data_IF_757694463889
#
_entry.id   IF_757694463889
#
_cell.length_a   1.000
_cell.length_b   1.000
_cell.length_c   1.000
_cell.angle_alpha   90.00
_cell.angle_beta   90.00
_cell.angle_gamma   90.00
#
_symmetry.space_group_name_H-M   'P 1'
#
loop_
_entity.id
_entity.type
_entity.pdbx_description
1 polymer ?
#
# COMPACT_ATOMS: atom_id res chain seq x y z
N UNK A 1 -8.82 -75.33 -41.58
CA UNK A 1 -8.62 -75.32 -39.95
C UNK A 1 -7.33 -75.41 -39.03
N UNK A 2 -6.60 -74.82 -38.85
CA UNK A 2 -5.79 -74.82 -37.65
C UNK A 2 -5.89 -73.45 -36.74
N UNK A 3 -5.90 -73.69 -35.21
CA UNK A 3 -5.78 -72.44 -34.30
C UNK A 3 -4.31 -71.95 -34.11
N UNK A 4 -4.50 -70.61 -33.97
CA UNK A 4 -3.65 -69.66 -33.64
C UNK A 4 -3.46 -69.60 -32.61
N UNK A 5 -2.83 -69.50 -31.43
CA UNK A 5 -3.24 -69.12 -30.17
C UNK A 5 -2.86 -67.41 -29.76
N UNK A 6 -4.36 -66.88 -29.20
CA UNK A 6 -3.77 -65.64 -28.24
C UNK A 6 -3.07 -64.73 -28.20
N UNK A 7 -2.47 -63.93 -28.22
CA UNK A 7 -1.20 -63.38 -27.60
C UNK A 7 -1.64 -61.95 -26.76
N UNK A 8 -1.70 -61.71 -25.76
CA UNK A 8 -1.93 -61.06 -24.63
C UNK A 8 -1.51 -59.38 -24.71
N UNK A 9 -3.08 -58.68 -25.10
CA UNK A 9 -2.45 -57.20 -25.37
C UNK A 9 -1.75 -56.55 -24.42
N UNK A 10 -0.43 -55.97 -24.42
CA UNK A 10 0.35 -55.41 -23.62
C UNK A 10 -0.25 -53.82 -23.51
N UNK A 11 -0.93 -53.38 -22.71
CA UNK A 11 -1.39 -52.33 -22.39
C UNK A 11 -0.33 -51.07 -22.16
N UNK A 12 0.38 -50.70 -22.49
CA UNK A 12 1.43 -49.94 -22.51
C UNK A 12 0.74 -48.21 -22.71
N UNK A 13 -0.09 -47.39 -21.69
CA UNK A 13 0.63 -46.37 -21.16
C UNK A 13 -0.19 -45.82 -20.35
N UNK A 14 0.24 -46.44 -18.95
CA UNK A 14 -0.39 -45.12 -17.65
C UNK A 14 -0.20 -43.73 -18.26
N UNK A 15 -1.48 -43.20 -18.47
CA UNK A 15 -1.78 -41.90 -18.00
C UNK A 15 -0.62 -41.35 -16.89
N UNK A 16 0.22 -40.71 -17.23
CA UNK A 16 0.53 -39.53 -17.00
C UNK A 16 -0.35 -38.74 -15.62
N UNK A 17 -0.78 -39.03 -14.23
CA UNK A 17 -1.69 -38.07 -13.24
C UNK A 17 0.20 -37.53 -13.08
N UNK A 18 -0.12 -35.67 -13.88
CA UNK A 18 0.79 -35.36 -14.17
C UNK A 18 0.56 -34.76 -12.58
N UNK A 19 2.14 -35.00 -11.90
CA UNK A 19 2.67 -34.42 -10.25
C UNK A 19 1.80 -33.26 -10.22
N UNK A 20 1.07 -32.59 -9.59
CA UNK A 20 0.28 -31.49 -9.35
C UNK A 20 1.93 -30.82 -8.27
N UNK A 21 2.65 -30.38 -9.07
CA UNK A 21 3.59 -29.65 -8.05
C UNK A 21 3.45 -28.94 -7.15
N UNK A 22 3.02 -29.19 -5.82
CA UNK A 22 2.40 -28.38 -5.24
C UNK A 22 3.42 -27.27 -5.00
N UNK A 23 3.26 -25.68 -5.80
CA UNK A 23 3.46 -24.62 -5.73
C UNK A 23 4.04 -24.29 -3.77
N UNK A 24 5.37 -24.70 -3.93
CA UNK A 24 6.03 -24.21 -2.65
C UNK A 24 5.89 -22.75 -2.46
N UNK A 25 5.32 -23.28 -0.85
CA UNK A 25 4.74 -21.42 -0.29
C UNK A 25 5.94 -20.24 -0.24
N UNK A 26 7.13 -20.19 -0.94
CA UNK A 26 8.06 -19.29 -0.75
C UNK A 26 7.75 -18.96 -2.27
N UNK A 27 7.40 -19.42 -3.19
CA UNK A 27 7.28 -19.26 -4.63
C UNK A 27 5.81 -18.52 -4.21
N UNK A 28 4.56 -18.90 -4.01
CA UNK A 28 3.83 -17.88 -4.06
C UNK A 28 4.13 -16.77 -2.68
N UNK A 29 4.71 -16.71 -2.16
CA UNK A 29 5.12 -15.42 -1.15
C UNK A 29 6.11 -14.42 -1.76
N UNK A 30 7.07 -15.03 -2.72
CA UNK A 30 7.59 -14.03 -3.95
C UNK A 30 6.94 -13.06 -4.79
N UNK A 31 5.97 -14.22 -5.45
CA UNK A 31 4.62 -13.70 -6.46
C UNK A 31 3.96 -12.67 -5.61
N UNK A 32 3.78 -12.45 -4.60
CA UNK A 32 2.97 -11.94 -3.79
C UNK A 32 4.04 -10.26 -3.42
N UNK A 33 4.77 -10.64 -3.02
CA UNK A 33 6.10 -9.17 -3.09
C UNK A 33 6.21 -8.78 -3.94
N UNK A 34 6.31 -8.94 -5.42
CA UNK A 34 6.49 -9.02 -6.85
C UNK A 34 5.18 -8.22 -7.19
N UNK A 35 4.40 -8.81 -6.86
CA UNK A 35 3.15 -7.80 -7.16
C UNK A 35 2.72 -6.54 -6.05
N UNK A 36 3.30 -6.47 -4.98
CA UNK A 36 2.98 -5.53 -4.06
C UNK A 36 4.07 -4.73 -4.74
N UNK A 37 4.99 -4.85 -4.26
CA UNK A 37 6.18 -4.04 -5.09
C UNK A 37 5.61 -3.48 -6.27
N UNK A 38 5.29 -3.67 -7.53
CA UNK A 38 4.87 -3.28 -8.62
C UNK A 38 3.87 -2.34 -8.32
N UNK A 39 2.91 -2.27 -7.19
CA UNK A 39 1.55 -1.64 -7.08
C UNK A 39 1.87 -0.40 -6.28
N UNK A 40 3.29 -0.64 -5.23
CA UNK A 40 3.58 0.37 -4.79
C UNK A 40 4.79 1.06 -5.43
N UNK A 41 5.45 0.60 -6.36
CA UNK A 41 6.20 1.60 -7.27
C UNK A 41 5.54 2.53 -8.14
N UNK A 42 4.40 2.45 -8.51
CA UNK A 42 3.07 2.87 -9.19
C UNK A 42 2.62 4.44 -8.36
N UNK A 43 2.06 3.91 -6.74
CA UNK A 43 1.92 4.77 -6.14
C UNK A 43 2.98 5.20 -5.84
N UNK A 44 3.92 4.72 -5.71
CA UNK A 44 5.05 6.27 -5.37
C UNK A 44 5.45 7.00 -5.84
N UNK A 45 6.15 6.47 -7.43
CA UNK A 45 5.74 7.41 -8.61
C UNK A 45 4.69 8.73 -8.52
N UNK A 46 3.29 8.50 -8.73
CA UNK A 46 2.43 9.36 -8.35
C UNK A 46 2.57 10.41 -6.79
N UNK A 47 3.11 9.25 -5.91
CA UNK A 47 3.62 10.20 -4.44
C UNK A 47 4.89 11.56 -5.02
N UNK A 48 5.79 10.79 -5.25
CA UNK A 48 7.05 11.57 -5.44
C UNK A 48 6.80 12.82 -6.32
N UNK A 49 6.18 12.07 -7.86
CA UNK A 49 5.57 13.47 -8.37
C UNK A 49 5.22 14.90 -7.63
N UNK A 50 4.05 14.15 -6.93
CA UNK A 50 3.11 15.22 -6.53
C UNK A 50 3.79 15.99 -5.38
N UNK A 51 4.86 15.88 -5.05
CA UNK A 51 5.46 16.95 -4.03
C UNK A 51 6.62 17.36 -4.91
N UNK A 52 7.35 17.18 -6.26
CA UNK A 52 8.54 17.48 -6.65
C UNK A 52 7.85 18.20 -8.09
N UNK A 53 6.91 17.90 -8.64
CA UNK A 53 6.49 17.54 -10.52
C UNK A 53 5.51 18.91 -10.11
N UNK A 54 4.07 18.33 -10.02
CA UNK A 54 2.57 18.44 -10.33
C UNK A 54 2.51 20.16 -9.91
N UNK A 55 3.22 20.33 -8.38
CA UNK A 55 2.82 21.92 -8.25
C UNK A 55 3.46 23.05 -9.51
N UNK A 56 4.44 22.63 -9.85
CA UNK A 56 4.47 23.26 -11.28
C UNK A 56 3.62 23.10 -12.51
N UNK A 57 3.39 21.84 -12.39
CA UNK A 57 3.42 21.27 -14.01
C UNK A 57 1.68 22.07 -14.07
N UNK A 58 0.80 21.38 -13.09
CA UNK A 58 -0.32 21.01 -13.22
C UNK A 58 -0.99 22.59 -12.01
N UNK A 59 -0.09 23.03 -11.08
CA UNK A 59 -0.63 24.33 -10.76
C UNK A 59 0.26 25.60 -10.44
N UNK A 60 0.71 26.17 -11.81
CA UNK A 60 1.47 26.91 -12.01
C UNK A 60 1.30 28.40 -11.77
N UNK A 61 -0.64 28.14 -11.63
CA UNK A 61 -0.88 29.83 -10.83
C UNK A 61 -1.35 30.01 -9.54
N UNK A 62 -0.74 29.30 -8.70
CA UNK A 62 -0.71 29.13 -7.36
C UNK A 62 0.91 29.80 -6.87
N UNK A 63 0.72 29.68 -5.74
CA UNK A 63 1.95 30.08 -4.94
C UNK A 63 2.59 28.87 -4.54
N UNK A 64 3.69 28.75 -4.63
CA UNK A 64 4.37 27.16 -4.07
C UNK A 64 3.66 26.30 -2.77
N UNK A 65 3.58 27.13 -1.76
CA UNK A 65 2.82 25.90 -0.97
C UNK A 65 1.78 25.55 -1.20
N UNK A 66 1.06 26.75 -1.96
CA UNK A 66 -0.96 26.25 -2.51
C UNK A 66 -0.60 25.14 -3.13
N UNK A 67 0.14 25.38 -4.24
CA UNK A 67 0.21 24.46 -5.59
C UNK A 67 0.80 22.94 -4.87
N UNK A 68 1.63 23.27 -4.26
CA UNK A 68 1.93 21.93 -3.21
C UNK A 68 0.59 21.04 -2.63
N UNK A 69 -0.25 22.01 -1.89
CA UNK A 69 -0.93 21.41 -1.41
C UNK A 69 -2.41 20.68 -2.27
N UNK A 70 -3.02 21.91 -3.53
CA UNK A 70 -3.33 21.05 -3.95
C UNK A 70 -3.03 20.18 -4.74
N UNK A 71 -1.61 19.80 -5.13
CA UNK A 71 -0.67 18.81 -5.34
C UNK A 71 -1.28 17.42 -4.23
N UNK A 72 -0.98 17.56 -3.60
CA UNK A 72 -1.93 16.63 -2.25
C UNK A 72 -3.43 16.27 -2.06
N UNK A 73 -4.13 17.83 -2.11
CA UNK A 73 -5.57 17.54 -2.21
C UNK A 73 -6.01 16.22 -3.37
N UNK A 74 -4.99 16.75 -5.02
CA UNK A 74 -5.27 15.36 -5.64
C UNK A 74 -4.90 14.00 -5.59
N UNK A 75 -4.01 13.85 -4.98
CA UNK A 75 -3.10 13.17 -4.07
C UNK A 75 -4.74 11.79 -3.43
N UNK A 76 -5.37 12.67 -2.47
CA UNK A 76 -5.73 12.16 -1.70
C UNK A 76 -7.04 11.20 -2.23
N UNK A 77 -7.45 11.77 -3.36
CA UNK A 77 -8.60 11.18 -3.86
C UNK A 77 -8.77 9.82 -4.58
N UNK A 78 -7.91 9.47 -4.35
CA UNK A 78 -7.33 7.69 -4.92
C UNK A 78 -7.78 7.21 -3.83
N UNK A 79 -7.46 7.65 -2.42
CA UNK A 79 -7.89 7.31 -1.21
C UNK A 79 -9.13 7.05 -0.73
N UNK A 80 -10.09 7.75 -1.34
CA UNK A 80 -11.72 8.38 -1.42
C UNK A 80 -11.87 7.29 -2.08
N UNK A 81 -11.31 7.27 -2.85
CA UNK A 81 -12.28 6.13 -4.46
C UNK A 81 -12.19 5.11 -3.89
N UNK A 82 -11.25 4.76 -3.02
CA UNK A 82 -10.81 3.14 -2.99
C UNK A 82 -11.50 2.20 -1.88
N UNK A 83 -12.36 2.75 -1.19
CA UNK A 83 -13.54 2.11 -0.82
C UNK A 83 -14.48 2.28 -1.50
N UNK A 84 -14.53 2.90 -2.14
CA UNK A 84 -16.36 3.25 -3.36
C UNK A 84 -15.88 2.10 -4.49
N UNK A 85 -14.43 1.75 -4.81
CA UNK A 85 -13.88 0.69 -5.77
C UNK A 85 -14.20 -0.46 -4.97
N UNK A 86 -13.25 -0.64 -4.03
CA UNK A 86 -13.95 -2.27 -2.95
C UNK A 86 -14.91 -2.79 -3.00
N UNK A 87 -16.14 -1.67 -3.03
CA UNK A 87 -18.13 -2.00 -3.16
C UNK A 87 -18.37 -2.35 -4.41
N UNK A 88 -17.85 -1.81 -5.27
CA UNK A 88 -17.99 -1.77 -6.90
C UNK A 88 -17.60 -2.93 -7.15
N UNK A 89 -16.03 -3.53 -6.61
CA UNK A 89 -15.70 -4.94 -7.48
C UNK A 89 -15.47 -5.90 -6.66
N UNK A 90 -16.54 -5.53 -5.22
CA UNK A 90 -16.59 -6.81 -4.77
C UNK A 90 -17.99 -7.22 -4.75
N UNK A 91 -19.13 -6.32 -5.65
CA UNK A 91 -20.03 -6.49 -6.46
C UNK A 91 -20.13 -7.32 -7.97
N UNK A 92 -18.84 -6.80 -8.25
CA UNK A 92 -18.21 -7.19 -9.75
C UNK A 92 -18.09 -8.96 -9.58
N UNK A 93 -17.42 -8.89 -8.46
CA UNK A 93 -17.11 -10.21 -8.07
C UNK A 93 -17.83 -11.26 -8.16
N UNK A 94 -19.27 -10.87 -6.91
CA UNK A 94 -20.53 -11.40 -7.09
C UNK A 94 -21.69 -11.89 -7.94
N UNK A 95 -20.88 -11.33 -9.30
CA UNK A 95 -21.98 -11.22 -10.18
C UNK A 95 -21.53 -11.71 -11.78
N UNK A 96 -20.16 -11.50 -11.75
CA UNK A 96 -19.62 -12.80 -12.66
C UNK A 96 -18.77 -13.50 -12.09
N UNK A 97 -17.46 -13.06 -11.74
CA UNK A 97 -16.34 -13.99 -11.30
C UNK A 97 -14.91 -13.30 -10.93
N UNK A 98 -14.14 -13.67 -10.07
CA UNK A 98 -12.77 -13.24 -9.45
C UNK A 98 -12.13 -12.65 -10.48
N UNK A 99 -12.22 -13.74 -12.01
CA UNK A 99 -11.49 -13.01 -12.96
C UNK A 99 -12.14 -11.52 -13.32
N UNK A 100 -12.95 -11.57 -13.35
CA UNK A 100 -13.99 -10.49 -14.51
C UNK A 100 -13.30 -8.93 -13.21
N UNK A 101 -13.30 -9.05 -12.10
CA UNK A 101 -13.25 -7.93 -10.83
C UNK A 101 -11.76 -7.79 -11.19
N UNK A 102 -11.01 -8.72 -11.65
CA UNK A 102 -9.53 -8.56 -11.39
C UNK A 102 -9.42 -7.86 -12.37
N UNK A 103 -9.47 -8.53 -13.80
CA UNK A 103 -9.12 -8.17 -15.10
C UNK A 103 -9.45 -6.07 -15.29
N UNK A 104 -10.67 -6.21 -15.02
CA UNK A 104 -11.22 -5.02 -14.93
C UNK A 104 -10.49 -3.57 -14.05
N UNK A 105 -10.39 -4.34 -12.62
CA UNK A 105 -9.60 -3.34 -12.33
C UNK A 105 -8.17 -3.34 -12.57
N UNK A 106 -7.46 -3.79 -12.80
CA UNK A 106 -5.97 -3.68 -13.73
C UNK A 106 -6.00 -2.85 -14.83
N UNK A 107 -6.82 -3.19 -15.82
CA UNK A 107 -7.30 -2.43 -16.89
C UNK A 107 -7.24 -1.14 -16.69
N UNK A 108 -8.31 -0.85 -15.86
CA UNK A 108 -8.45 0.45 -15.27
C UNK A 108 -7.40 1.40 -14.93
N UNK A 109 -6.53 0.58 -13.66
CA UNK A 109 -5.09 1.11 -13.34
C UNK A 109 -4.53 1.51 -14.41
N UNK A 110 -3.90 0.34 -15.16
CA UNK A 110 -2.88 0.59 -16.30
C UNK A 110 -3.35 1.74 -17.66
N UNK A 111 -4.47 1.82 -17.54
CA UNK A 111 -5.49 2.75 -18.55
C UNK A 111 -4.85 4.51 -17.76
N UNK A 112 -5.48 4.32 -16.72
CA UNK A 112 -5.60 5.84 -15.71
C UNK A 112 -4.15 6.08 -15.74
N UNK A 113 -2.82 5.44 -15.26
CA UNK A 113 -1.41 5.52 -15.10
C UNK A 113 -0.66 5.89 -16.70
N UNK A 114 -1.49 5.13 -17.76
CA UNK A 114 -1.18 5.66 -18.82
C UNK A 114 -1.60 6.84 -19.45
N UNK A 115 -2.83 7.25 -18.68
CA UNK A 115 -3.30 8.46 -18.83
C UNK A 115 -2.73 9.99 -18.50
N UNK A 116 -2.36 9.59 -16.94
CA UNK A 116 -1.11 10.65 -16.47
C UNK A 116 0.09 10.93 -17.43
N UNK A 117 0.50 9.50 -17.57
CA UNK A 117 1.87 9.61 -18.57
C UNK A 117 1.97 10.41 -20.08
N UNK A 118 1.00 10.43 -20.15
CA UNK A 118 0.69 11.33 -21.86
C UNK A 118 -0.15 12.64 -21.22
N UNK A 119 -0.25 13.34 -19.91
CA UNK A 119 -1.19 14.16 -19.98
C UNK A 119 -0.37 15.26 -19.83
N UNK A 120 -0.72 16.35 -21.30
CA UNK A 120 -0.29 17.68 -21.12
C UNK A 120 -0.33 18.72 -20.02
N UNK A 121 0.71 19.36 -19.77
CA UNK A 121 0.20 20.02 -18.30
C UNK A 121 -0.49 20.96 -18.59
N UNK A 122 -0.31 22.05 -17.61
CA UNK A 122 -1.69 23.35 -17.40
C UNK A 122 -1.40 24.31 -18.68
N UNK A 123 -0.37 24.32 -18.86
CA UNK A 123 0.20 25.79 -19.92
C UNK A 123 -0.47 25.18 -21.27
N UNK A 124 -0.38 23.76 -21.49
CA UNK A 124 -1.08 23.07 -23.44
C UNK A 124 -2.82 23.39 -23.16
N UNK A 125 -3.51 22.75 -22.09
CA UNK A 125 -4.62 22.73 -22.08
C UNK A 125 -5.76 23.41 -20.58
N UNK A 126 -5.10 23.88 -19.63
CA UNK A 126 -5.52 24.99 -18.68
C UNK A 126 -6.06 24.13 -17.57
N UNK A 127 -6.86 24.20 -17.07
CA UNK A 127 -8.22 23.72 -15.73
C UNK A 127 -8.31 22.17 -16.08
N UNK A 128 -8.34 21.96 -17.40
CA UNK A 128 -8.69 20.46 -18.07
C UNK A 128 -7.41 19.59 -17.89
N UNK A 129 -6.01 20.09 -17.71
CA UNK A 129 -5.42 19.23 -17.35
C UNK A 129 -5.34 18.60 -16.27
N UNK A 130 -6.02 19.70 -14.98
CA UNK A 130 -5.97 19.60 -13.06
C UNK A 130 -7.28 18.72 -13.05
N UNK A 131 -8.33 18.61 -14.08
CA UNK A 131 -9.64 17.86 -13.83
C UNK A 131 -8.96 16.47 -14.76
N UNK A 132 -8.50 16.39 -15.45
CA UNK A 132 -8.26 15.07 -16.01
C UNK A 132 -7.36 14.34 -15.29
N UNK A 133 -6.05 14.79 -14.55
CA UNK A 133 -5.26 14.79 -13.58
C UNK A 133 -5.77 13.61 -12.01
N UNK A 134 -7.24 14.60 -11.90
CA UNK A 134 -8.31 14.27 -10.76
C UNK A 134 -8.75 12.75 -11.08
N UNK A 135 -9.85 12.80 -12.16
CA UNK A 135 -10.20 11.74 -12.56
C UNK A 135 -9.65 10.29 -13.15
N UNK A 136 -8.12 10.56 -13.61
CA UNK A 136 -6.93 9.50 -13.62
C UNK A 136 -6.76 8.94 -12.20
N UNK A 137 -6.49 10.09 -11.15
CA UNK A 137 -6.05 9.55 -9.35
C UNK A 137 -7.35 9.53 -9.14
N UNK A 138 -8.66 9.27 -9.23
CA UNK A 138 -9.78 8.77 -8.71
C UNK A 138 -10.32 7.76 -9.15
N UNK A 139 -9.80 7.51 -10.40
CA UNK A 139 -9.64 6.03 -11.20
C UNK A 139 -8.64 5.00 -10.53
N UNK A 140 -7.77 5.57 -10.82
CA UNK A 140 -6.45 4.68 -10.03
C UNK A 140 -6.94 4.04 -8.54
N UNK A 141 -7.64 5.36 -7.39
CA UNK A 141 -8.29 4.83 -6.50
C UNK A 141 -9.44 3.48 -6.38
N UNK A 142 -10.38 3.82 -7.64
CA UNK A 142 -11.24 2.85 -7.68
C UNK A 142 -10.55 1.24 -8.22
N UNK A 143 -9.79 1.61 -8.94
CA UNK A 143 -9.23 0.22 -9.37
C UNK A 143 -8.08 -0.95 -8.40
N UNK A 144 -7.95 0.04 -7.28
CA UNK A 144 -6.55 -0.33 -6.44
C UNK A 144 -7.97 -1.47 -5.48
N UNK A 145 -9.41 -0.55 -5.11
CA UNK A 145 -9.98 -1.33 -4.62
C UNK A 145 -10.46 -2.64 -5.04
N UNK A 146 -10.47 -2.53 -6.21
CA UNK A 146 -10.23 -3.93 -6.69
C UNK A 146 -9.34 -4.69 -7.27
N UNK A 147 -7.97 -4.59 -7.18
CA UNK A 147 -6.89 -5.29 -7.32
C UNK A 147 -6.19 -5.95 -6.09
N UNK A 148 -6.39 -6.09 -4.81
CA UNK A 148 -6.14 -7.44 -4.18
C UNK A 148 -6.32 -6.61 -2.54
N UNK A 149 -6.83 -5.90 -1.90
CA UNK A 149 -6.92 -5.33 -1.06
C UNK A 149 -7.70 -6.83 0.57
N UNK A 150 -6.61 -7.19 1.42
CA UNK A 150 -7.08 -7.82 2.07
C UNK A 150 -6.50 -9.30 1.86
N UNK A 151 -5.42 -9.74 0.66
CA UNK A 151 -4.91 -10.81 0.95
C UNK A 151 -3.75 -11.79 1.80
N UNK A 152 -2.93 -10.28 1.62
CA UNK A 152 -1.68 -10.01 2.74
C UNK A 152 -2.45 -10.51 4.52
N UNK A 153 -3.46 -10.10 4.76
CA UNK A 153 -4.19 -10.71 5.72
C UNK A 153 -4.86 -12.11 6.05
N UNK A 154 -4.55 -12.70 4.95
CA UNK A 154 -5.79 -13.74 4.64
C UNK A 154 -4.45 -14.81 4.31
N UNK A 155 -3.15 -14.10 3.77
CA UNK A 155 -1.58 -15.29 4.03
C UNK A 155 -1.61 -15.21 5.43
N UNK A 156 -1.71 -14.56 6.13
CA UNK A 156 -1.13 -14.81 7.71
C UNK A 156 -2.12 -15.57 8.41
N UNK A 157 -3.14 -15.53 8.20
CA UNK A 157 -4.14 -16.93 8.73
C UNK A 157 -3.87 -17.94 8.28
N UNK A 158 -3.70 -18.15 6.76
CA UNK A 158 -3.59 -19.76 6.75
C UNK A 158 -1.97 -20.65 7.13
N UNK A 159 -1.33 -19.65 7.67
CA UNK A 159 0.18 -19.19 7.56
C UNK A 159 -0.33 -20.14 8.79
N UNK A 160 1.15 -21.46 9.32
CA UNK A 160 1.22 -21.80 10.28
C UNK A 160 1.07 -20.92 12.50
N UNK A 161 0.48 -20.86 13.21
CA UNK A 161 0.25 -19.84 14.30
C UNK A 161 1.36 -19.54 14.60
N UNK A 162 2.86 -20.02 14.90
CA UNK A 162 3.98 -19.64 15.26
C UNK A 162 4.64 -18.87 14.17
N UNK A 163 3.88 -18.80 12.59
CA UNK A 163 4.93 -17.80 11.72
C UNK A 163 3.85 -16.76 10.99
N UNK A 164 2.75 -16.88 11.41
CA UNK A 164 2.09 -15.44 11.21
C UNK A 164 2.69 -14.22 11.29
N UNK A 165 3.25 -13.67 11.90
CA UNK A 165 4.16 -12.42 11.87
C UNK A 165 4.78 -12.26 10.96
N UNK A 166 5.71 -13.02 10.29
CA UNK A 166 6.35 -13.30 9.33
C UNK A 166 5.88 -13.39 7.62
N UNK A 167 4.73 -14.19 8.09
CA UNK A 167 4.01 -14.32 6.77
C UNK A 167 2.88 -12.77 6.54
N UNK A 168 2.49 -12.33 7.63
CA UNK A 168 2.25 -10.99 7.31
C UNK A 168 3.30 -9.85 7.10
N UNK A 169 4.59 -9.61 7.33
CA UNK A 169 5.29 -8.66 7.03
C UNK A 169 5.43 -8.72 5.00
N UNK A 170 5.21 -10.44 4.84
CA UNK A 170 6.02 -10.74 3.41
C UNK A 170 5.07 -9.62 2.61
N UNK A 171 3.79 -9.56 3.02
CA UNK A 171 3.16 -9.01 1.87
C UNK A 171 3.22 -7.53 2.14
N UNK A 172 3.94 -6.82 2.77
CA UNK A 172 4.17 -5.70 3.45
C UNK A 172 5.34 -4.85 2.60
N UNK A 173 6.41 -6.30 2.49
CA UNK A 173 8.01 -5.78 1.86
C UNK A 173 8.08 -4.82 0.44
N UNK A 174 6.38 -5.13 -0.06
CA UNK A 174 6.31 -4.77 -1.39
C UNK A 174 6.31 -2.86 -1.19
N UNK A 175 6.42 -2.67 -0.17
CA UNK A 175 6.21 -1.31 0.07
C UNK A 175 7.40 -0.38 -0.09
N UNK A 176 8.20 -0.60 0.88
CA UNK A 176 9.72 -0.38 0.78
C UNK A 176 10.59 -0.67 -0.44
N UNK A 177 10.25 -1.85 -1.08
CA UNK A 177 10.66 -2.63 -2.32
C UNK A 177 10.18 -1.09 -3.53
N UNK A 178 9.05 -1.25 -3.69
CA UNK A 178 8.85 -0.56 -4.61
C UNK A 178 8.79 1.03 -4.49
N UNK A 179 8.68 1.95 -3.16
CA UNK A 179 9.61 2.82 -2.66
C UNK A 179 11.04 3.12 -3.07
N UNK A 180 12.09 2.18 -2.90
CA UNK A 180 12.88 2.33 -3.44
C UNK A 180 13.58 2.53 -4.61
N UNK A 181 12.87 1.76 -5.62
CA UNK A 181 12.91 1.73 -7.11
C UNK A 181 12.58 3.15 -7.33
N UNK A 182 10.90 3.43 -7.00
CA UNK A 182 10.76 5.02 -7.17
C UNK A 182 12.26 6.33 -7.00
N UNK A 183 12.31 6.42 -5.54
CA UNK A 183 13.04 6.89 -5.13
C UNK A 183 14.42 7.08 -5.70
N UNK A 184 14.76 5.94 -6.31
CA UNK A 184 16.06 5.91 -6.91
C UNK A 184 15.86 6.60 -8.60
N UNK A 185 14.90 6.16 -8.97
CA UNK A 185 15.01 6.68 -10.53
C UNK A 185 14.31 7.83 -10.27
N UNK A 186 13.71 8.44 -9.73
CA UNK A 186 13.57 9.66 -9.57
C UNK A 186 15.20 11.09 -9.22
N UNK A 187 15.53 9.85 -7.98
CA UNK A 187 16.79 10.75 -7.61
C UNK A 187 17.93 10.97 -9.15
N UNK A 188 17.73 9.72 -9.72
CA UNK A 188 18.71 9.73 -10.70
C UNK A 188 18.22 10.27 -12.02
N UNK A 189 16.99 10.61 -11.96
CA UNK A 189 16.49 11.64 -13.59
C UNK A 189 16.78 13.24 -12.86
N UNK A 190 16.49 13.56 -12.03
CA UNK A 190 17.05 14.62 -11.28
C UNK A 190 18.16 14.72 -11.33
N UNK A 191 19.21 14.21 -11.06
CA UNK A 191 20.70 14.73 -11.64
C UNK A 191 21.28 14.58 -12.17
N UNK A 192 20.46 13.63 -13.90
CA UNK A 192 21.22 13.41 -14.93
C UNK A 192 20.24 14.64 -15.90
N UNK A 193 19.18 15.64 -15.81
CA UNK A 193 18.73 16.15 -16.48
C UNK A 193 19.07 18.14 -16.50
N UNK A 194 18.64 18.57 -17.33
CA UNK A 194 17.93 19.97 -16.63
C UNK A 194 17.09 20.10 -16.27
N UNK A 195 16.67 21.12 -15.17
CA UNK A 195 15.60 21.67 -14.67
C UNK A 195 14.33 21.59 -15.76
N UNK A 196 15.22 22.01 -16.44
CA UNK A 196 13.71 22.58 -17.56
C UNK A 196 13.40 20.95 -18.93
N UNK A 197 14.48 19.84 -19.04
CA UNK A 197 13.84 18.98 -19.05
C UNK A 197 13.42 17.80 -18.43
N UNK A 198 13.85 18.08 -17.19
CA UNK A 198 12.70 17.38 -15.43
C UNK A 198 11.51 17.62 -15.88
N UNK A 199 10.79 18.83 -15.70
CA UNK A 199 10.00 19.14 -15.84
C UNK A 199 8.96 18.99 -17.36
N UNK A 200 9.29 19.21 -18.46
CA UNK A 200 9.10 19.34 -19.51
C UNK A 200 8.78 17.27 -20.17
N UNK A 201 9.99 16.78 -19.65
CA UNK A 201 9.57 15.12 -19.79
C UNK A 201 9.98 14.17 -19.31
N UNK A 202 10.78 14.17 -18.51
CA UNK A 202 11.55 13.73 -17.34
C UNK A 202 11.04 12.62 -16.18
N UNK A 203 10.16 13.78 -15.91
CA UNK A 203 8.84 13.05 -14.88
C UNK A 203 8.11 12.31 -15.20
N UNK A 204 7.44 12.10 -16.75
CA UNK A 204 6.75 10.79 -17.29
C UNK A 204 7.52 9.59 -17.59
N UNK A 205 9.00 9.51 -17.51
CA UNK A 205 9.27 8.54 -17.66
C UNK A 205 9.17 7.59 -16.54
N UNK A 206 9.50 7.89 -15.17
CA UNK A 206 8.93 6.82 -14.35
C UNK A 206 7.08 6.06 -14.37
N UNK A 207 6.11 6.96 -14.79
CA UNK A 207 5.15 6.96 -14.93
C UNK A 207 4.72 5.74 -16.49
N UNK A 208 5.86 5.60 -17.37
CA UNK A 208 5.64 5.07 -18.23
C UNK A 208 6.42 3.82 -18.15
N UNK A 209 7.42 3.53 -17.19
CA UNK A 209 8.24 2.15 -16.05
C UNK A 209 6.84 1.74 -15.38
N UNK A 210 5.96 2.81 -14.70
CA UNK A 210 4.78 2.06 -13.93
C UNK A 210 3.66 1.54 -14.94
N UNK A 211 3.73 2.09 -15.93
CA UNK A 211 2.96 1.15 -16.70
C UNK A 211 3.17 -0.05 -16.85
N UNK A 212 4.52 0.09 -17.78
CA UNK A 212 5.34 -1.51 -18.29
C UNK A 212 4.96 -2.47 -17.14
N UNK A 213 5.20 -2.10 -16.01
CA UNK A 213 5.24 -2.97 -14.76
C UNK A 213 3.76 -3.62 -14.93
N UNK A 214 3.01 -2.70 -14.47
CA UNK A 214 1.04 -2.70 -14.69
C UNK A 214 1.27 -3.96 -15.69
N UNK A 215 1.06 -3.68 -16.98
CA UNK A 215 1.24 -4.61 -17.74
C UNK A 215 1.55 -6.30 -17.60
N UNK A 216 3.11 -6.15 -17.93
CA UNK A 216 3.61 -7.38 -16.81
C UNK A 216 2.82 -8.35 -16.16
N UNK A 217 2.66 -7.51 -14.85
CA UNK A 217 1.63 -7.41 -13.71
C UNK A 217 0.17 -8.10 -13.72
N UNK A 218 -0.52 -7.46 -15.25
CA UNK A 218 -1.62 -8.06 -15.33
C UNK A 218 -1.39 -8.91 -16.22
N UNK A 219 -0.32 -9.74 -16.67
CA UNK A 219 -0.52 -11.08 -17.49
C UNK A 219 -0.59 -11.96 -16.06
N UNK A 220 0.63 -11.52 -15.35
CA UNK A 220 0.97 -12.92 -14.42
C UNK A 220 -0.03 -13.37 -13.53
N UNK A 221 -0.98 -11.79 -13.20
CA UNK A 221 -1.96 -12.27 -12.39
C UNK A 221 -2.81 -12.97 -13.46
N UNK A 222 -3.53 -12.54 -14.11
CA UNK A 222 -4.51 -12.92 -15.02
C UNK A 222 -3.95 -14.55 -15.35
N UNK A 223 -2.95 -14.99 -15.16
CA UNK A 223 -2.27 -16.09 -15.57
C UNK A 223 -2.54 -17.10 -14.21
N UNK A 224 -2.13 -16.53 -13.54
CA UNK A 224 -2.37 -16.80 -11.47
C UNK A 224 -4.42 -17.53 -11.33
N UNK A 225 -5.01 -16.13 -12.02
CA UNK A 225 -6.41 -16.66 -11.18
C UNK A 225 -7.04 -17.91 -11.93
N UNK A 226 -6.40 -17.81 -13.62
CA UNK A 226 -7.13 -18.69 -14.43
C UNK A 226 -6.65 -20.27 -13.57
N UNK A 227 -5.19 -20.50 -13.25
CA UNK A 227 -4.60 -21.83 -12.63
C UNK A 227 -5.40 -22.07 -11.56
N UNK A 228 -6.20 -22.61 -11.45
CA UNK A 228 -7.07 -22.71 -10.52
C UNK A 228 -6.13 -23.43 -8.74
N UNK A 229 -4.80 -23.36 -9.00
CA UNK A 229 -4.01 -23.64 -7.42
C UNK A 229 -3.98 -22.85 -6.53
N UNK A 230 -4.63 -21.22 -7.08
CA UNK A 230 -4.72 -20.40 -5.96
C UNK A 230 -5.75 -20.45 -5.10
N UNK A 231 -6.90 -21.02 -5.85
CA UNK A 231 -8.29 -20.91 -4.84
C UNK A 231 -8.55 -22.71 -4.38
N UNK A 232 -7.73 -23.18 -4.47
CA UNK A 232 -7.59 -24.67 -3.72
C UNK A 232 -6.78 -24.77 -2.74
N UNK A 233 -5.87 -23.80 -2.72
CA UNK A 233 -4.86 -23.59 -1.34
C UNK A 233 -5.60 -22.64 -0.64
N UNK A 234 -6.80 -21.68 -0.51
CA UNK A 234 -6.90 -20.64 0.10
C UNK A 234 -8.34 -20.93 0.64
N UNK A 235 -8.63 -21.89 0.81
CA UNK A 235 -10.32 -22.67 0.95
C UNK A 235 -11.30 -21.77 0.47
N UNK A 236 -12.04 -22.48 -0.96
CA UNK A 236 -12.53 -21.43 -1.79
C UNK A 236 -13.53 -20.41 -1.23
N UNK A 237 -14.34 -21.21 -0.16
CA UNK A 237 -15.22 -20.21 1.00
C UNK A 237 -14.97 -19.48 2.12
N UNK A 238 -13.33 -18.74 1.67
CA UNK A 238 -13.29 -17.60 2.50
C UNK A 238 -12.77 -16.46 1.79
N UNK A 239 -13.15 -16.43 0.34
CA UNK A 239 -12.96 -15.51 -0.56
C UNK A 239 -14.32 -14.76 -0.86
N UNK A 240 -15.47 -15.26 -0.82
CA UNK A 240 -16.94 -15.27 -1.21
C UNK A 240 -17.15 -12.97 -0.55
N UNK A 241 -17.66 -12.63 -1.58
CA UNK A 241 -17.90 -11.48 -1.04
C UNK A 241 -19.02 -11.53 -0.33
N UNK A 242 -19.45 -11.21 1.00
CA UNK A 242 -20.52 -10.63 1.49
C UNK A 242 -21.45 -9.42 1.22
N UNK A 243 -22.60 -8.79 1.50
CA UNK A 243 -22.83 -7.26 1.04
C UNK A 243 -22.61 -6.31 1.89
N UNK A 244 -21.69 -5.72 1.57
CA UNK A 244 -21.41 -4.24 2.51
C UNK A 244 -22.43 -3.75 3.60
N UNK A 245 -23.62 -3.64 3.53
CA UNK A 245 -24.66 -3.57 4.33
C UNK A 245 -24.77 -4.41 5.58
N UNK A 246 -24.90 -5.83 5.42
CA UNK A 246 -24.76 -6.62 6.37
C UNK A 246 -23.51 -6.55 7.36
N UNK A 247 -22.55 -6.38 6.28
CA UNK A 247 -20.98 -6.30 7.34
C UNK A 247 -20.82 -5.17 8.10
N UNK A 248 -21.69 -4.06 8.03
CA UNK A 248 -21.93 -3.13 8.59
C UNK A 248 -22.56 -3.13 10.00
N UNK A 249 -23.99 -3.87 9.29
CA UNK A 249 -24.74 -4.17 10.63
C UNK A 249 -24.10 -4.74 11.52
N UNK A 250 -23.48 -5.82 11.15
CA UNK A 250 -23.40 -6.87 11.73
C UNK A 250 -21.67 -6.74 12.55
N UNK A 251 -20.73 -6.39 11.90
CA UNK A 251 -19.43 -6.36 12.02
C UNK A 251 -18.44 -4.76 12.17
N UNK A 252 -19.86 -3.79 11.77
CA UNK A 252 -19.13 -2.36 11.33
C UNK A 252 -18.01 -1.47 12.73
N UNK A 253 -18.55 -1.77 13.88
CA UNK A 253 -17.67 -1.42 14.87
C UNK A 253 -16.27 -2.56 14.55
N UNK A 254 -15.81 -3.45 14.47
CA UNK A 254 -14.55 -4.26 14.31
C UNK A 254 -14.26 -3.81 12.78
N UNK A 255 -14.37 -3.10 11.93
CA UNK A 255 -13.68 -2.70 10.69
C UNK A 255 -13.55 -1.22 10.91
N UNK A 256 -13.98 -0.24 12.00
CA UNK A 256 -13.79 1.12 12.83
C UNK A 256 -12.31 0.97 13.83
N UNK A 257 -12.44 -0.18 14.53
CA UNK A 257 -11.25 -0.21 15.35
C UNK A 257 -10.02 -1.23 14.63
N UNK A 258 -10.10 -1.80 13.37
CA UNK A 258 -9.05 -2.37 12.46
C UNK A 258 -8.63 -1.14 11.69
N UNK A 259 -9.55 -0.45 10.95
CA UNK A 259 -8.71 1.19 10.72
C UNK A 259 -8.40 1.87 11.35
N UNK A 260 -8.67 2.12 12.84
CA UNK A 260 -7.40 2.33 13.57
C UNK A 260 -6.19 2.09 14.50
N UNK A 261 -6.43 0.67 14.51
CA UNK A 261 -5.30 -0.26 15.27
C UNK A 261 -4.01 0.29 14.49
N UNK A 262 -3.91 0.32 13.49
CA UNK A 262 -2.92 0.65 12.98
C UNK A 262 -2.61 2.29 11.92
N UNK A 263 -3.65 2.97 12.54
CA UNK A 263 -3.16 4.15 12.30
C UNK A 263 -1.96 4.88 12.22
N UNK A 264 -1.22 4.92 13.34
CA UNK A 264 -0.15 5.26 13.62
C UNK A 264 0.94 4.72 12.65
N UNK A 265 1.22 3.60 11.93
CA UNK A 265 1.63 3.43 10.62
C UNK A 265 1.59 3.49 9.63
N UNK A 266 -0.14 4.10 9.21
CA UNK A 266 -0.62 4.59 7.98
C UNK A 266 0.39 6.19 7.71
N UNK A 267 -0.49 6.77 9.13
CA UNK A 267 0.33 8.32 9.43
C UNK A 267 1.61 8.35 9.37
N UNK A 268 2.37 7.66 10.35
CA UNK A 268 4.32 7.74 9.92
C UNK A 268 4.48 6.82 8.59
N UNK A 269 3.50 6.25 7.60
CA UNK A 269 3.97 5.99 6.03
C UNK A 269 3.99 7.08 5.32
N UNK A 270 3.32 8.42 4.91
CA UNK A 270 3.78 9.62 4.57
C UNK A 270 4.47 10.70 5.18
N UNK A 271 4.33 10.19 6.42
CA UNK A 271 5.20 11.47 7.15
C UNK A 271 6.79 11.79 6.87
N UNK A 272 7.12 10.09 6.59
CA UNK A 272 8.47 9.41 6.31
C UNK A 272 8.85 9.64 4.60
N UNK A 273 8.13 9.43 3.88
CA UNK A 273 8.19 9.43 2.40
C UNK A 273 7.70 10.49 1.39
N UNK A 274 6.31 11.18 1.47
CA UNK A 274 5.77 12.12 0.65
C UNK A 274 6.26 13.43 1.40
N UNK A 275 5.77 13.43 2.51
CA UNK A 275 5.95 14.60 3.28
C UNK A 275 6.96 15.57 3.47
N UNK A 276 8.00 15.06 3.87
CA UNK A 276 9.56 15.35 4.22
C UNK A 276 9.87 16.12 2.74
N UNK A 277 10.07 15.10 1.54
CA UNK A 277 9.79 15.66 0.19
C UNK A 277 9.66 17.40 -0.06
N UNK A 278 8.31 17.41 0.40
CA UNK A 278 8.00 18.51 0.29
C UNK A 278 7.91 19.73 1.15
N UNK A 279 8.87 19.62 2.29
CA UNK A 279 9.35 20.09 3.25
C UNK A 279 10.57 20.72 2.94
N UNK A 280 11.15 19.67 2.17
CA UNK A 280 12.77 19.89 1.54
C UNK A 280 12.56 21.31 0.36
N UNK A 281 11.91 20.51 -0.24
CA UNK A 281 11.97 21.17 -2.08
C UNK A 281 10.76 23.23 -1.45
N UNK A 282 10.16 23.34 -0.66
CA UNK A 282 9.65 24.49 -0.25
C UNK A 282 10.12 25.17 0.96
N UNK A 283 10.89 24.67 1.90
CA UNK A 283 11.76 25.35 3.18
C UNK A 283 13.11 25.37 3.59
N UNK A 284 13.48 24.35 2.29
CA UNK A 284 15.62 23.92 2.54
C UNK A 284 15.59 24.25 1.24
N UNK A 285 17.50 24.81 1.48
CA UNK A 285 18.49 24.47 0.10
C UNK A 285 19.13 23.87 -0.29
N UNK A 286 18.12 22.13 0.70
CA UNK A 286 18.98 20.86 0.19
C UNK A 286 18.61 20.26 -1.08
N UNK A 287 19.78 19.60 -1.90
CA UNK A 287 20.15 18.72 -2.68
C UNK A 287 19.23 17.76 -3.18
N UNK A 288 18.19 18.00 -3.46
CA UNK A 288 16.55 16.82 -3.87
C UNK A 288 17.12 15.25 -4.30
N UNK A 289 18.20 15.28 -5.26
CA UNK A 289 18.83 13.98 -5.33
C UNK A 289 19.52 13.47 -4.43
N UNK A 290 20.31 14.12 -3.39
CA UNK A 290 20.84 13.71 -1.95
C UNK A 290 20.01 12.85 -1.23
N UNK A 291 18.82 13.85 -0.61
CA UNK A 291 17.89 13.55 -0.17
C UNK A 291 17.22 12.78 -0.47
N UNK A 292 16.78 12.15 -1.64
CA UNK A 292 16.28 10.89 -2.34
C UNK A 292 17.10 10.13 -1.75
N UNK A 293 18.16 9.91 -2.31
CA UNK A 293 19.20 9.06 -1.82
C UNK A 293 19.71 8.66 -0.35
N UNK A 294 19.00 9.38 0.38
CA UNK A 294 19.15 9.08 2.25
C UNK A 294 17.64 8.47 2.28
N UNK A 295 16.47 9.02 1.87
CA UNK A 295 15.19 7.87 1.57
C UNK A 295 15.63 6.82 1.33
N UNK A 296 16.29 6.17 0.26
CA UNK A 296 16.55 5.04 -0.25
C UNK A 296 17.07 4.03 0.51
N UNK A 297 18.18 4.47 1.30
CA UNK A 297 18.81 4.07 2.50
C UNK A 297 17.77 4.06 4.13
N UNK A 298 16.73 5.17 3.77
CA UNK A 298 16.19 4.33 5.14
C UNK A 298 14.87 3.69 4.19
N UNK A 299 14.93 3.36 2.90
CA UNK A 299 13.60 2.11 2.43
C UNK A 299 14.28 1.16 3.42
N UNK A 300 15.93 1.12 2.75
CA UNK A 300 16.58 -0.68 3.19
C UNK A 300 16.43 -0.69 4.81
N UNK A 301 16.29 0.67 5.55
CA UNK A 301 16.29 0.29 6.89
C UNK A 301 14.57 -0.35 7.28
N UNK A 302 13.91 0.21 6.44
CA UNK A 302 12.24 -0.02 6.51
C UNK A 302 12.45 -1.63 6.10
N UNK A 303 12.85 -1.92 5.12
CA UNK A 303 13.00 -3.54 4.98
C UNK A 303 13.53 -4.22 6.22
N UNK A 304 14.82 -3.79 7.17
CA UNK A 304 14.95 -4.69 7.81
C UNK A 304 14.30 -4.65 8.80
N UNK A 305 13.54 -3.20 9.22
CA UNK A 305 12.66 -3.41 10.17
C UNK A 305 11.16 -4.21 10.37
N UNK A 306 10.93 -4.55 8.99
CA UNK A 306 9.77 -5.21 8.61
C UNK A 306 10.08 -6.77 8.70
N UNK A 307 11.38 -6.97 8.60
CA UNK A 307 11.78 -8.50 8.89
C UNK A 307 11.72 -8.79 10.44
N UNK A 308 12.38 -7.63 10.85
CA UNK A 308 12.39 -8.06 12.69
C UNK A 308 11.52 -7.88 13.11
N UNK A 309 10.55 -6.92 12.71
CA UNK A 309 9.20 -7.21 12.93
C UNK A 309 7.96 -8.05 13.12
N UNK A 310 8.35 -9.18 11.82
CA UNK A 310 7.57 -10.53 11.67
C UNK A 310 8.37 -11.38 13.18
N UNK A 311 9.46 -11.56 13.07
CA UNK A 311 10.24 -12.21 14.20
C UNK A 311 9.85 -11.91 15.59
N UNK A 312 9.74 -10.66 16.05
CA UNK A 312 9.16 -10.14 16.94
C UNK A 312 7.19 -10.62 17.63
N UNK A 313 6.80 -9.94 16.18
CA UNK A 313 5.69 -10.42 15.97
C UNK A 313 5.16 -11.81 16.66
N UNK A 314 6.02 -12.74 15.74
CA UNK A 314 5.67 -14.40 16.32
C UNK A 314 5.88 -14.86 17.71
N UNK A 315 7.49 -14.07 18.47
CA UNK A 315 7.69 -13.74 19.59
C UNK A 315 6.48 -13.96 20.66
N UNK A 316 6.22 -11.98 20.32
CA UNK A 316 5.13 -11.64 21.40
C UNK A 316 4.16 -11.69 20.94
N UNK A 317 3.37 -11.87 19.56
CA UNK A 317 2.26 -11.61 19.39
C UNK A 317 2.36 -10.19 18.54
N UNK A 318 1.16 -10.29 17.31
CA UNK A 318 1.33 -9.04 16.22
C UNK A 318 0.51 -7.78 17.26
N UNK A 319 -0.61 -7.81 18.22
CA UNK A 319 -1.34 -6.51 18.49
C UNK A 319 -0.42 -6.18 19.21
N UNK A 320 0.45 -7.11 20.44
CA UNK A 320 1.23 -6.41 21.43
C UNK A 320 2.67 -5.34 20.35
N UNK A 321 3.06 -6.02 19.29
CA UNK A 321 4.05 -5.70 18.55
C UNK A 321 3.68 -4.02 18.19
N UNK A 322 2.31 -4.17 17.69
CA UNK A 322 1.94 -3.10 16.83
C UNK A 322 1.66 -2.27 18.37
N UNK A 323 1.38 -2.24 19.44
CA UNK A 323 1.17 -1.17 20.83
C UNK A 323 2.26 -0.64 21.40
N UNK A 324 3.31 -1.53 21.29
CA UNK A 324 4.58 -1.13 21.65
C UNK A 324 5.64 -0.33 20.18
N UNK A 325 5.30 -0.39 18.83
CA UNK A 325 5.68 0.45 18.14
C UNK A 325 4.95 1.71 17.73
N UNK A 326 3.56 1.29 18.45
CA UNK A 326 3.23 2.85 18.15
C UNK A 326 3.29 4.02 19.60
N UNK A 327 3.70 3.30 20.54
CA UNK A 327 4.12 3.99 21.50
C UNK A 327 5.21 4.33 21.46
N UNK A 328 6.58 3.80 20.55
CA UNK A 328 7.80 4.35 20.14
C UNK A 328 7.78 5.42 18.72
N UNK A 329 6.28 5.15 18.21
CA UNK A 329 6.10 6.39 17.63
C UNK A 329 5.47 7.52 18.41
N UNK A 330 5.05 7.54 19.04
CA UNK A 330 4.22 8.78 20.14
C UNK A 330 5.85 9.18 20.96
N UNK A 331 7.18 8.35 21.05
CA UNK A 331 7.96 9.06 21.78
C UNK A 331 8.79 9.71 20.09
N UNK A 332 8.93 9.08 18.93
CA UNK A 332 9.34 9.97 18.46
C UNK A 332 8.73 11.13 17.73
N UNK A 333 7.52 11.02 18.12
CA UNK A 333 6.77 12.46 17.74
C UNK A 333 6.84 14.00 18.36
N UNK A 334 7.89 13.04 19.49
CA UNK A 334 7.88 14.51 20.58
C UNK A 334 9.96 15.26 19.82
N UNK A 335 10.17 14.09 19.15
CA UNK A 335 11.75 14.72 18.61
C UNK A 335 11.31 15.06 17.23
N UNK A 336 10.67 14.80 16.66
CA UNK A 336 10.12 14.96 15.02
C UNK A 336 10.04 16.69 14.70
N UNK A 337 9.52 17.65 15.54
CA UNK A 337 9.53 18.70 14.94
C UNK A 337 11.05 19.41 14.63
N UNK A 338 11.80 18.99 16.38
CA UNK A 338 13.57 19.56 16.61
C UNK A 338 14.53 18.60 15.18
N UNK A 339 13.55 17.37 14.83
CA UNK A 339 15.14 17.11 14.25
C UNK A 339 14.49 17.71 12.91
N UNK A 340 13.47 17.71 12.29
CA UNK A 340 12.78 18.59 11.10
C UNK A 340 13.32 20.26 11.02
N UNK A 341 13.41 20.55 12.19
CA UNK A 341 13.61 22.28 12.58
C UNK A 341 15.06 22.52 12.30
N UNK A 342 15.66 21.71 12.50
CA UNK A 342 17.33 21.68 12.87
C UNK A 342 17.87 21.57 11.47
N UNK A 343 19.27 20.60 11.20
CA UNK A 343 19.92 21.10 10.20
C UNK A 343 19.74 19.67 9.25
N UNK A 344 20.95 19.57 8.05
CA UNK A 344 20.49 18.56 7.02
C UNK A 344 20.94 17.16 7.75
N UNK A 345 21.40 16.78 8.89
CA UNK A 345 22.26 16.16 9.60
C UNK A 345 21.03 15.11 10.46
N UNK A 346 20.08 16.32 11.17
CA UNK A 346 18.92 16.47 12.32
C UNK A 346 18.07 16.14 11.11
N UNK A 347 17.82 16.22 10.01
CA UNK A 347 16.55 16.09 9.17
C UNK A 347 17.12 14.59 8.63
N UNK A 348 18.43 14.01 8.12
CA UNK A 348 18.88 12.42 7.57
C UNK A 348 18.41 11.72 8.98
N UNK A 349 18.58 12.22 9.90
CA UNK A 349 18.23 11.13 11.10
C UNK A 349 16.52 11.49 11.10
N UNK A 350 15.75 11.62 11.21
CA UNK A 350 14.41 12.07 11.52
C UNK A 350 14.00 10.67 9.95
N UNK A 351 14.78 10.88 8.92
CA UNK A 351 14.28 10.10 8.04
C UNK A 351 14.44 8.31 8.56
N UNK A 352 15.97 8.27 8.85
CA UNK A 352 16.54 7.08 8.93
C UNK A 352 15.56 6.38 9.90
N UNK A 353 15.64 7.04 11.17
CA UNK A 353 14.50 6.35 12.05
C UNK A 353 13.24 6.63 11.62
N UNK A 354 12.56 7.27 10.93
CA UNK A 354 11.15 7.21 10.89
C UNK A 354 11.14 5.93 9.81
N UNK A 355 11.63 6.00 9.24
CA UNK A 355 12.20 4.63 7.97
C UNK A 355 11.65 3.04 8.70
N UNK A 356 13.08 2.95 9.93
CA UNK A 356 13.27 1.97 10.72
C UNK A 356 11.61 1.84 11.56
N UNK A 357 11.14 2.89 12.08
CA UNK A 357 10.38 2.80 13.10
C UNK A 357 8.67 2.43 12.22
N UNK A 358 9.27 2.82 11.02
CA UNK A 358 7.93 2.65 9.78
C UNK A 358 7.58 1.25 9.63
N UNK A 359 9.11 0.65 9.27
CA UNK A 359 9.50 -0.79 9.28
C UNK A 359 8.71 -1.47 10.13
N UNK A 360 9.41 -1.29 11.32
CA UNK A 360 8.99 -2.11 12.45
C UNK A 360 7.14 -2.42 12.69
N UNK A 361 6.77 -1.04 12.02
CA UNK A 361 5.18 -0.67 12.68
C UNK A 361 4.66 -1.17 11.67
N UNK A 362 4.69 -1.16 10.04
CA UNK A 362 4.18 -1.49 8.97
C UNK A 362 4.21 -2.99 8.59
N UNK A 363 5.06 -3.89 9.30
CA UNK A 363 5.42 -4.84 8.64
C UNK A 363 3.82 -6.05 9.27
N UNK A 364 3.51 -5.36 10.29
CA UNK A 364 2.46 -5.62 11.33
C UNK A 364 0.49 -5.50 10.88
N UNK A 365 1.01 -3.88 10.33
CA UNK A 365 -0.38 -3.40 10.58
C UNK A 365 -1.26 -4.27 9.19
N UNK A 366 -1.09 -4.96 8.57
CA UNK A 366 -2.03 -5.63 7.42
C UNK A 366 -2.99 -6.73 8.47
N UNK A 367 -4.00 -6.58 8.57
CA UNK A 367 -4.77 -7.08 9.49
C UNK A 367 -4.90 -7.97 10.95
N UNK A 368 -4.49 -6.89 11.83
CA UNK A 368 -3.93 -7.22 12.84
C UNK A 368 -5.03 -7.47 13.67
N UNK A 369 -5.99 -7.26 13.52
CA UNK A 369 -7.71 -7.36 14.23
C UNK A 369 -9.06 -8.24 13.12
N UNK A 370 -8.16 -8.84 11.75
CA UNK A 370 -9.08 -9.23 10.96
C UNK A 370 -9.83 -10.65 11.93
N UNK A 371 -9.29 -11.34 12.62
CA UNK A 371 -9.92 -12.27 13.19
C UNK A 371 -11.28 -12.33 13.75
N UNK A 372 -11.39 -10.93 14.22
CA UNK A 372 -12.88 -10.06 14.84
C UNK A 372 -13.99 -10.59 14.07
N UNK A 373 -13.45 -10.94 12.32
CA UNK A 373 -15.06 -10.81 11.51
C UNK A 373 -15.43 -12.52 11.48
N UNK A 374 -14.98 -13.32 12.21
CA UNK A 374 -15.59 -14.59 11.75
C UNK A 374 -14.86 -14.84 10.20
N UNK A 375 -14.92 -16.51 10.22
CA UNK A 375 -14.73 -16.58 8.46
C UNK A 375 -15.76 -15.94 7.33
N UNK A 376 -17.32 -15.79 7.65
CA UNK A 376 -18.12 -15.22 6.48
C UNK A 376 -17.88 -14.21 6.29
N UNK A 377 -17.20 -13.16 7.23
CA UNK A 377 -17.08 -11.81 7.06
C UNK A 377 -15.96 -11.37 6.84
N UNK A 378 -14.68 -12.23 7.09
CA UNK A 378 -13.38 -12.12 6.75
C UNK A 378 -13.11 -10.89 5.59
N UNK A 379 -13.28 -11.64 4.64
CA UNK A 379 -12.90 -11.19 3.23
C UNK A 379 -13.48 -9.77 3.04
N UNK A 380 -14.74 -9.48 2.52
CA UNK A 380 -14.80 -7.99 3.03
C UNK A 380 -14.76 -7.30 4.03
N UNK A 381 -14.76 -8.18 4.94
CA UNK A 381 -14.06 -6.80 6.47
C UNK A 381 -12.86 -6.44 6.50
N UNK A 382 -11.65 -7.71 5.97
CA UNK A 382 -10.11 -7.34 5.63
C UNK A 382 -10.03 -6.19 4.60
N UNK A 383 -10.58 -5.95 3.51
CA UNK A 383 -10.46 -5.24 2.06
C UNK A 383 -11.39 -3.87 3.27
N UNK A 384 -12.08 -3.41 3.73
CA UNK A 384 -12.47 -2.11 3.69
C UNK A 384 -12.28 -1.96 4.92
N UNK A 385 -11.59 -3.08 6.02
CA UNK A 385 -10.54 -2.52 7.05
C UNK A 385 -9.70 -1.58 6.30
N UNK A 386 -8.76 -2.43 5.76
CA UNK A 386 -7.54 -1.64 5.22
C UNK A 386 -7.82 -0.17 4.13
N UNK A 387 -9.19 -0.38 3.39
CA UNK A 387 -9.04 0.78 2.74
C UNK A 387 -9.51 2.45 3.70
N UNK A 388 -10.36 1.95 4.58
CA UNK A 388 -10.16 2.66 5.76
C UNK A 388 -9.57 3.30 6.59
N UNK A 389 -8.52 2.24 6.73
CA UNK A 389 -7.53 2.31 7.29
C UNK A 389 -6.54 3.68 6.47
N UNK A 390 -6.40 3.34 4.89
CA UNK A 390 -5.56 3.99 3.87
C UNK A 390 -5.70 5.28 4.12
N UNK A 391 -7.59 5.67 3.60
CA UNK A 391 -8.48 6.67 4.01
C UNK A 391 -7.91 7.44 5.09
N UNK A 392 -8.52 6.92 6.66
CA UNK A 392 -8.18 7.86 7.63
C UNK A 392 -6.71 8.15 7.91
N UNK A 393 -5.79 7.25 7.97
CA UNK A 393 -4.32 7.58 8.66
C UNK A 393 -3.13 8.19 7.19
N UNK A 394 -3.70 7.72 5.98
CA UNK A 394 -2.31 7.65 5.17
C UNK A 394 -3.01 8.94 3.95
N UNK A 395 -4.55 9.35 3.08
CA UNK A 395 -4.63 9.75 2.40
C UNK A 395 -4.22 11.62 2.13
N UNK A 396 -4.70 11.56 3.78
CA UNK A 396 -4.63 13.26 4.25
C UNK A 396 -3.64 13.71 4.72
N UNK A 397 -2.69 13.02 5.43
CA UNK A 397 -1.23 12.86 5.59
C UNK A 397 -0.74 13.87 5.35
N UNK A 398 -0.24 13.81 3.95
CA UNK A 398 0.80 14.80 3.30
C UNK A 398 0.47 16.55 3.61
N UNK A 399 -0.95 16.49 2.80
CA UNK A 399 -1.72 17.37 3.24
C UNK A 399 -2.18 18.71 4.10
N UNK A 400 -2.33 17.75 5.36
CA UNK A 400 -2.17 18.32 6.40
C UNK A 400 -1.33 18.17 7.16
N UNK A 401 0.07 17.82 7.15
CA UNK A 401 0.84 17.32 8.00
C UNK A 401 1.45 18.82 7.25
N UNK A 402 1.64 19.12 5.95
CA UNK A 402 2.14 20.49 5.18
C UNK A 402 0.95 21.93 5.44
N UNK A 403 0.25 21.70 5.60
CA UNK A 403 -0.84 22.79 5.59
C UNK A 403 -0.47 23.17 7.33
N UNK A 404 -0.64 22.55 8.05
CA UNK A 404 -0.68 22.54 9.59
C UNK A 404 1.16 22.64 10.35
N UNK A 405 2.02 22.59 9.26
CA UNK A 405 3.09 22.79 9.75
C UNK A 405 3.73 23.95 8.84
N UNK A 406 3.13 24.67 7.46
CA UNK A 406 3.30 25.68 7.33
C UNK A 406 2.97 26.68 7.87
N UNK A 407 1.32 26.98 8.23
CA UNK A 407 1.12 27.89 8.87
C UNK A 407 1.18 28.14 10.75
N UNK A 408 1.44 26.89 11.64
CA UNK A 408 1.41 26.86 12.63
C UNK A 408 2.94 26.43 13.26
N UNK A 409 3.99 25.87 12.26
CA UNK A 409 4.69 25.88 12.55
C UNK A 409 5.14 23.88 12.63
N UNK A 410 6.43 23.53 12.89
CA UNK A 410 6.78 22.33 13.00
C UNK A 410 6.43 21.27 14.29
N UNK A 411 6.06 22.03 14.96
CA UNK A 411 5.67 20.93 16.13
C UNK A 411 4.17 20.28 15.72
N UNK A 412 3.29 20.43 14.77
CA UNK A 412 2.23 20.02 14.35
C UNK A 412 2.35 18.95 13.95
N UNK A 413 3.96 18.36 13.10
CA UNK A 413 3.93 17.24 12.80
C UNK A 413 3.98 16.13 13.74
N UNK A 414 4.72 17.08 14.79
CA UNK A 414 4.48 15.60 16.17
C UNK A 414 3.43 15.28 17.00
N UNK A 415 2.32 16.64 16.63
CA UNK A 415 1.04 16.73 16.93
C UNK A 415 0.50 15.45 16.38
N UNK A 416 0.13 15.84 14.61
CA UNK A 416 -0.69 15.09 14.10
C UNK A 416 0.42 13.37 13.54
N UNK A 417 1.63 12.97 14.09
CA UNK A 417 2.14 11.37 14.35
C UNK A 417 1.58 10.90 16.03
N UNK A 418 1.47 12.01 16.96
CA UNK A 418 0.94 11.97 18.12
C UNK A 418 -0.40 10.91 18.11
N UNK A 419 -1.25 12.27 17.28
CA UNK A 419 -2.90 11.90 17.17
C UNK A 419 -2.73 10.03 16.90
N UNK A 420 -2.21 9.90 15.68
CA UNK A 420 -1.87 8.69 14.77
C UNK A 420 -1.86 7.58 16.09
N UNK A 421 -0.92 7.63 16.83
CA UNK A 421 -0.07 6.72 17.86
C UNK A 421 -1.28 7.22 19.10
N UNK A 422 -1.83 7.83 19.79
CA UNK A 422 -2.76 7.65 20.84
C UNK A 422 -3.94 7.06 20.38
N UNK A 423 -4.49 7.13 18.87
CA UNK A 423 -5.36 6.67 18.31
C UNK A 423 -5.58 5.03 17.99
N UNK A 424 -4.41 4.74 17.81
CA UNK A 424 -3.58 3.09 17.41
C UNK A 424 -3.87 3.04 18.91
N UNK A 425 -3.73 3.14 19.94
CA UNK A 425 -3.51 2.90 21.20
C UNK A 425 -4.25 2.09 21.66
N UNK A 426 -5.61 3.46 22.16
CA UNK A 426 -6.97 3.64 22.29
C UNK A 426 -7.85 2.73 21.26
N UNK A 427 -7.62 1.82 20.17
CA UNK A 427 -8.24 1.49 19.40
C UNK A 427 -7.93 -0.12 19.66
N UNK A 428 -6.75 -0.36 20.36
CA UNK A 428 -6.23 -2.16 20.83
C UNK A 428 -6.46 -1.97 22.00
N UNK A 429 -6.45 -1.12 22.94
CA UNK A 429 -7.53 -1.03 24.15
C UNK A 429 -9.19 -1.58 24.37
N UNK A 430 -9.39 -0.59 23.16
CA UNK A 430 -10.66 -1.03 23.10
C UNK A 430 -11.52 -2.43 22.24
N UNK A 431 -10.35 -3.03 21.76
CA UNK A 431 -10.74 -4.54 21.30
C UNK A 431 -10.65 -5.53 22.34
N UNK A 432 -9.29 -4.88 23.02
CA UNK A 432 -9.20 -6.25 23.77
C UNK A 432 -10.38 -5.96 25.33
N UNK A 433 -10.84 -5.02 25.61
CA UNK A 433 -12.04 -4.66 26.76
C UNK A 433 -13.63 -5.60 26.12
N UNK A 434 -13.51 -4.99 24.39
CA UNK A 434 -14.70 -5.83 23.58
C UNK A 434 -14.59 -7.70 23.65
N UNK A 435 -12.99 -8.05 23.79
CA UNK A 435 -13.03 -9.47 23.47
C UNK A 435 -13.34 -10.19 25.34
N UNK A 436 -13.18 -9.43 26.24
CA UNK A 436 -12.81 -9.71 27.35
C UNK A 436 -14.87 -9.92 27.75
N UNK A 437 -15.42 -8.68 27.19
CA UNK A 437 -16.91 -8.38 27.48
C UNK A 437 -17.60 -10.02 26.56
N UNK A 438 -17.21 -10.38 25.66
CA UNK A 438 -17.60 -11.65 24.75
C UNK A 438 -17.30 -12.67 25.16
N UNK A 439 -16.48 -12.40 26.23
CA UNK A 439 -16.03 -14.03 26.84
C UNK A 439 -16.87 -14.38 27.80
N UNK A 440 -17.68 -13.20 28.35
CA UNK A 440 -18.08 -13.18 30.12
C UNK A 440 -20.16 -13.06 29.90
N UNK A 441 -20.24 -13.24 28.61
CA UNK A 441 -21.92 -13.17 28.41
C UNK A 441 -21.67 -14.34 27.20
#
# INVERSE_FOLDING_TARGET
>A
MSSIPASPTVSVHGQDSGSHAQVAPGEIAVGVVIGRTSEYFDFFVYGIASALVFPKVFFPFAEPLQATLYSFAVFALAFIARPLGTVLFLWIQSRWSRGTKLTAALFLLGTSTAGIAFLPGYEKIGMTAVVLLSLFRSSQGVALGGSWDGLPSLLALNAPKHRRGWYAMLGQLGAPVGFIVAAALFSFLYSSLSNADFYDWGWRYPFFAALAINVVALFSRLRLVVTHEYSQEMGEHELEPVPVTELFRVKGRHVFIGAFAALASYAMFHIVTIFPLSWIQLFTEQNISRFLMVQVAGGFLAIGGMLASGVIADRFGRVPTLGATALAIAVFSGFAPTLLGGGPVSQQVFMLVGFLLLGLSYGQASGAVTRNFGSRYRYTGAALTTDLAWLIGAAFAPLVALGLCANFGLPYVGLYLLSGAVSTLAALLLNRWLKQREAQG
#
